data_IF_105185266960
#
_entry.id   IF_105185266960
#
_cell.length_a   1.000
_cell.length_b   1.000
_cell.length_c   1.000
_cell.angle_alpha   90.00
_cell.angle_beta   90.00
_cell.angle_gamma   90.00
#
_symmetry.space_group_name_H-M   'P 1'
#
loop_
_entity.id
_entity.type
_entity.pdbx_description
1 polymer ?
#
# COMPACT_ATOMS: atom_id res chain seq x y z
N UNK A 1 2.50 -2.45 -5.66
CA UNK A 1 3.42 -3.23 -4.63
C UNK A 1 2.85 -2.45 -3.62
N UNK A 2 2.71 -4.03 -2.64
CA UNK A 2 2.14 -3.37 -1.14
C UNK A 2 2.11 -4.81 -0.17
N UNK A 3 0.99 -4.34 0.67
CA UNK A 3 1.15 -5.68 1.71
C UNK A 3 -0.26 -5.84 1.78
N UNK A 4 -0.96 -7.08 2.63
CA UNK A 4 -2.35 -6.71 1.87
C UNK A 4 -2.65 -8.36 3.56
N UNK A 5 -3.67 -7.89 4.27
CA UNK A 5 -4.05 -8.45 5.36
C UNK A 5 -4.71 -10.33 4.72
N UNK A 6 -4.32 -11.17 5.74
CA UNK A 6 -4.79 -12.75 5.30
C UNK A 6 -5.64 -12.39 5.39
N UNK A 7 -6.67 -12.38 6.01
CA UNK A 7 -7.92 -12.68 6.26
C UNK A 7 -8.90 -11.42 4.78
N UNK A 8 -8.56 -10.90 4.51
CA UNK A 8 -8.85 -10.25 3.16
C UNK A 8 -9.84 -10.80 2.25
N UNK A 9 -10.93 -10.68 1.95
CA UNK A 9 -12.07 -11.31 1.07
C UNK A 9 -10.93 -10.88 -0.53
N UNK A 10 -11.07 -12.46 -1.03
CA UNK A 10 -10.32 -12.83 -2.34
C UNK A 10 -11.49 -12.53 -3.23
N UNK A 11 -12.49 -12.64 -3.76
CA UNK A 11 -13.74 -12.56 -4.75
C UNK A 11 -14.78 -11.35 -4.50
N UNK A 12 -14.17 -11.09 -5.72
CA UNK A 12 -15.88 -10.14 -5.83
C UNK A 12 -14.90 -8.64 -5.71
N UNK A 13 -15.86 -7.42 -5.91
CA UNK A 13 -15.10 -5.93 -5.77
C UNK A 13 -14.53 -5.96 -4.71
N UNK A 14 -13.04 -5.49 -4.59
CA UNK A 14 -12.34 -4.66 -3.48
C UNK A 14 -11.50 -3.61 -3.76
N UNK A 15 -12.10 -2.75 -2.76
CA UNK A 15 -11.37 -1.45 -2.64
C UNK A 15 -9.64 -1.19 -2.21
N UNK A 16 -8.57 -0.76 -2.86
CA UNK A 16 -7.10 -1.29 -2.55
C UNK A 16 -7.62 0.21 -1.31
N UNK A 17 -7.92 0.06 0.05
CA UNK A 17 -7.71 1.14 0.93
C UNK A 17 -7.11 0.35 2.03
N UNK A 18 -6.96 0.83 3.24
CA UNK A 18 -6.21 0.50 4.39
C UNK A 18 -7.46 0.05 4.94
N UNK A 19 -8.98 0.49 5.44
CA UNK A 19 -9.71 0.10 5.78
C UNK A 19 -9.82 -0.95 5.72
N UNK A 20 -10.21 -1.70 4.13
CA UNK A 20 -10.06 -3.09 3.48
C UNK A 20 -8.77 -4.12 3.95
N UNK A 21 -7.52 -3.77 4.35
CA UNK A 21 -6.50 -4.45 5.04
C UNK A 21 -5.52 -4.35 3.60
N UNK A 22 -5.34 -3.33 3.05
CA UNK A 22 -4.64 -3.26 1.86
C UNK A 22 -3.68 -1.58 1.88
N UNK A 23 -2.41 -1.91 1.61
CA UNK A 23 -1.68 -1.06 1.91
C UNK A 23 -0.39 -1.25 0.26
N UNK A 24 -0.94 -0.65 -0.37
CA UNK A 24 0.01 -0.51 -1.77
C UNK A 24 -0.12 0.96 -2.33
N UNK A 25 1.47 0.44 -3.38
CA UNK A 25 1.48 1.60 -4.28
C UNK A 25 1.37 1.08 -5.88
N UNK A 26 0.62 2.36 -6.50
CA UNK A 26 0.32 1.58 -8.15
C UNK A 26 1.23 3.25 -8.74
N UNK A 27 1.94 3.04 -9.49
CA UNK A 27 2.54 3.65 -10.64
C UNK A 27 2.82 5.15 -9.36
N UNK A 28 3.52 4.98 -8.16
CA UNK A 28 4.44 6.20 -7.24
C UNK A 28 2.76 6.89 -6.41
N UNK A 29 1.72 6.49 -6.93
CA UNK A 29 0.24 7.06 -5.76
C UNK A 29 0.07 6.13 -4.72
N UNK A 30 0.12 6.59 -3.54
CA UNK A 30 -0.71 5.62 -2.52
C UNK A 30 -1.92 5.16 -2.24
N UNK A 31 -2.15 4.17 -3.10
CA UNK A 31 -3.51 3.84 -2.40
C UNK A 31 -4.01 3.95 -1.11
N UNK A 32 -3.41 4.70 -0.24
CA UNK A 32 -4.45 4.65 0.80
C UNK A 32 -5.25 6.18 0.72
N UNK A 33 -6.71 6.06 1.30
CA UNK A 33 -7.54 7.21 1.80
C UNK A 33 -7.70 7.82 2.51
N UNK A 34 -7.31 8.84 1.89
CA UNK A 34 -7.37 10.09 0.38
C UNK A 34 -6.07 9.64 -0.21
N UNK A 35 -6.49 9.15 -1.83
CA UNK A 35 -4.76 9.04 -2.51
C UNK A 35 -3.93 10.30 -2.12
N UNK A 36 -2.97 9.66 -2.33
CA UNK A 36 -1.76 10.90 -2.19
C UNK A 36 -0.71 10.34 -2.86
N UNK A 37 -0.92 11.38 -4.11
CA UNK A 37 0.10 11.42 -5.32
C UNK A 37 2.08 11.67 -4.79
N UNK A 38 3.06 10.50 -5.03
CA UNK A 38 3.84 10.41 -4.76
C UNK A 38 4.68 10.90 -5.88
N UNK A 39 5.15 12.56 -6.34
CA UNK A 39 6.20 13.27 -6.88
C UNK A 39 7.44 12.41 -6.60
N UNK A 40 7.63 11.58 -7.43
CA UNK A 40 9.57 10.67 -6.81
C UNK A 40 10.40 11.19 -8.44
N UNK A 41 11.11 11.92 -8.03
CA UNK A 41 11.99 12.33 -9.05
C UNK A 41 14.22 12.31 -8.79
N UNK A 42 14.55 11.39 -8.89
CA UNK A 42 14.46 10.40 -9.93
C UNK A 42 13.66 9.10 -9.71
N UNK A 43 12.83 8.47 -10.73
CA UNK A 43 11.89 7.72 -10.65
C UNK A 43 12.61 5.78 -9.87
N UNK A 44 12.77 5.64 -8.60
CA UNK A 44 13.59 5.01 -8.25
C UNK A 44 13.07 3.64 -8.56
N UNK A 45 14.13 2.42 -8.88
CA UNK A 45 14.46 1.25 -9.75
C UNK A 45 14.59 0.15 -8.45
N UNK A 46 14.65 0.43 -7.41
CA UNK A 46 13.90 -0.72 -6.50
C UNK A 46 13.31 0.47 -5.42
N UNK A 47 11.91 -1.00 -4.93
CA UNK A 47 11.28 -0.20 -3.90
C UNK A 47 11.60 -1.26 -2.63
N UNK A 48 11.71 -0.52 -1.38
CA UNK A 48 11.29 -1.65 0.03
C UNK A 48 10.23 -1.53 0.62
N UNK A 49 9.88 -2.54 1.27
CA UNK A 49 8.27 -2.80 2.03
C UNK A 49 8.94 -3.09 3.15
N UNK A 50 8.31 -2.23 4.18
CA UNK A 50 9.23 -3.06 5.41
C UNK A 50 7.55 -2.72 6.44
N UNK A 51 7.70 -3.84 7.20
CA UNK A 51 5.94 -4.20 7.80
C UNK A 51 6.81 -3.89 9.62
N UNK A 52 6.06 -3.02 9.96
CA UNK A 52 6.11 -2.70 11.60
C UNK A 52 4.72 -3.17 12.18
N UNK A 53 4.56 -4.58 12.90
CA UNK A 53 3.16 -5.35 13.26
C UNK A 53 3.17 -4.51 14.60
N UNK A 54 3.54 -4.34 15.36
CA UNK A 54 3.67 -4.16 16.77
C UNK A 54 3.40 -2.29 16.96
N UNK A 55 4.15 -1.79 15.84
CA UNK A 55 3.69 -0.29 15.53
C UNK A 55 2.72 0.01 15.11
N UNK A 56 2.16 -0.80 14.27
CA UNK A 56 0.95 -0.93 13.47
C UNK A 56 1.38 -0.05 12.11
N UNK A 57 2.60 -0.08 11.17
CA UNK A 57 2.95 0.88 9.92
C UNK A 57 3.36 -0.32 9.37
N UNK A 58 3.17 0.48 8.04
CA UNK A 58 3.97 0.05 6.88
C UNK A 58 4.29 1.09 6.22
N UNK A 59 5.99 0.78 5.56
CA UNK A 59 6.62 1.83 5.32
C UNK A 59 6.90 1.61 3.62
N UNK A 60 7.00 2.35 2.57
CA UNK A 60 7.62 2.17 1.73
C UNK A 60 9.06 2.53 0.91
#
# INVERSE_FOLDING_TARGET
LGVVRASVKRKGPMSLTPKEGVWALEAYHSLTSPRANLRLNPLPRRIRVSLDYEGGRVAF
#
